data_IF_390054816058
#
_entry.id   IF_390054816058
#
_cell.length_a   1.000
_cell.length_b   1.000
_cell.length_c   1.000
_cell.angle_alpha   90.00
_cell.angle_beta   90.00
_cell.angle_gamma   90.00
#
_symmetry.space_group_name_H-M   'P 1'
#
loop_
_entity.id
_entity.type
_entity.pdbx_description
1 polymer ?
#
# COMPACT_ATOMS: atom_id res chain seq x y z
N UNK A 1 19.57 -15.43 -15.10
CA UNK A 1 19.32 -14.06 -16.49
C UNK A 1 20.95 -13.86 -15.82
N UNK A 2 21.94 -13.80 -17.32
CA UNK A 2 23.22 -13.26 -17.09
C UNK A 2 23.16 -12.20 -16.48
N UNK A 3 24.50 -11.41 -16.59
CA UNK A 3 24.28 -9.88 -16.11
C UNK A 3 23.80 -8.66 -17.28
N UNK A 4 24.42 -9.31 -18.79
CA UNK A 4 23.84 -8.86 -19.66
C UNK A 4 21.94 -8.74 -20.45
N UNK A 5 21.50 -8.86 -18.97
CA UNK A 5 20.32 -9.26 -19.87
C UNK A 5 18.82 -8.08 -19.71
N UNK A 6 18.33 -8.13 -20.27
CA UNK A 6 17.14 -6.91 -20.11
C UNK A 6 15.70 -7.35 -19.73
N UNK A 7 15.15 -6.56 -19.21
CA UNK A 7 14.08 -6.63 -18.39
C UNK A 7 12.89 -5.44 -19.44
N UNK A 8 11.63 -5.62 -19.63
CA UNK A 8 10.93 -4.64 -19.63
C UNK A 8 9.63 -4.80 -18.99
N UNK A 9 9.43 -3.76 -18.16
CA UNK A 9 8.56 -3.64 -17.11
C UNK A 9 7.34 -2.77 -17.58
N UNK A 10 6.25 -3.17 -17.86
CA UNK A 10 5.18 -2.22 -17.74
C UNK A 10 3.83 -1.99 -17.01
N UNK A 11 3.79 -0.78 -16.57
CA UNK A 11 3.38 -0.09 -15.53
C UNK A 11 4.20 0.83 -14.45
N UNK A 12 4.35 1.92 -14.26
CA UNK A 12 4.78 2.81 -13.53
C UNK A 12 4.32 3.06 -11.88
N UNK A 13 3.38 2.27 -11.92
CA UNK A 13 3.09 2.27 -10.20
C UNK A 13 4.14 1.53 -9.71
N UNK A 14 3.71 1.58 -7.99
CA UNK A 14 5.08 1.10 -7.17
C UNK A 14 5.48 -0.28 -7.46
N UNK A 15 4.51 -1.51 -7.40
CA UNK A 15 5.51 -2.54 -8.08
C UNK A 15 6.03 -2.89 -9.53
N UNK A 16 5.76 -2.28 -10.40
CA UNK A 16 6.92 -2.22 -11.41
C UNK A 16 7.84 -1.18 -11.23
N UNK A 17 7.80 -0.21 -10.61
CA UNK A 17 8.78 0.47 -10.47
C UNK A 17 10.19 -0.22 -9.10
N UNK A 18 9.78 -0.51 -8.26
CA UNK A 18 10.07 -2.07 -7.29
C UNK A 18 10.62 -2.68 -7.90
N UNK A 19 10.17 -2.89 -9.31
CA UNK A 19 10.77 -4.72 -10.10
C UNK A 19 11.59 -3.67 -11.08
N UNK A 20 11.68 -2.64 -11.33
CA UNK A 20 12.91 -1.64 -12.25
C UNK A 20 14.30 -1.80 -10.78
N UNK A 21 13.88 -1.42 -9.70
CA UNK A 21 14.86 -1.00 -8.83
C UNK A 21 15.53 -2.78 -8.09
N UNK A 22 14.53 -3.26 -7.96
CA UNK A 22 15.65 -4.73 -8.27
C UNK A 22 16.02 -5.59 -9.02
N UNK A 23 15.82 -5.66 -10.29
CA UNK A 23 16.76 -5.79 -11.76
C UNK A 23 17.80 -4.87 -12.22
N UNK A 24 17.77 -3.69 -11.79
CA UNK A 24 18.84 -2.58 -11.78
C UNK A 24 20.03 -3.14 -10.49
N UNK A 25 19.45 -3.76 -9.22
CA UNK A 25 20.32 -3.79 -8.25
C UNK A 25 21.19 -5.04 -8.72
N UNK A 26 20.62 -6.08 -10.13
CA UNK A 26 21.01 -7.12 -9.87
C UNK A 26 22.03 -6.97 -11.89
N UNK A 27 22.19 -5.59 -11.83
CA UNK A 27 22.78 -5.95 -12.75
C UNK A 27 22.35 -5.82 -14.55
N UNK A 28 20.66 -5.91 -14.79
CA UNK A 28 20.01 -5.91 -15.85
C UNK A 28 19.58 -4.66 -16.19
N UNK A 29 19.40 -4.38 -17.40
CA UNK A 29 19.52 -3.19 -18.29
C UNK A 29 17.67 -3.38 -18.19
N UNK A 30 17.13 -1.95 -17.91
CA UNK A 30 15.95 -1.98 -17.93
C UNK A 30 14.31 -1.26 -18.53
N UNK A 31 13.54 -1.29 -19.76
CA UNK A 31 13.19 -0.46 -20.28
C UNK A 31 11.58 -0.54 -19.62
N UNK A 32 11.23 0.67 -19.04
CA UNK A 32 10.22 1.17 -18.16
C UNK A 32 9.06 1.31 -18.75
N UNK A 33 7.90 1.21 -19.39
CA UNK A 33 6.93 1.59 -19.97
C UNK A 33 5.49 2.30 -19.03
N UNK A 34 4.68 3.35 -19.55
CA UNK A 34 4.11 3.98 -18.66
C UNK A 34 2.88 4.35 -19.53
N UNK A 35 1.80 4.33 -19.68
CA UNK A 35 0.69 4.72 -20.35
C UNK A 35 0.17 5.86 -20.05
N UNK A 36 0.74 6.43 -19.28
CA UNK A 36 0.51 7.79 -18.27
C UNK A 36 1.84 8.43 -18.77
N UNK A 37 1.69 10.03 -18.63
CA UNK A 37 2.74 10.44 -18.29
C UNK A 37 3.88 10.91 -16.81
N UNK A 38 2.70 9.96 -15.91
CA UNK A 38 3.28 9.51 -14.61
C UNK A 38 2.36 8.21 -13.76
N UNK A 39 2.89 7.75 -12.75
CA UNK A 39 1.69 6.82 -12.21
C UNK A 39 0.70 7.64 -11.60
N UNK A 40 -0.72 7.09 -11.74
CA UNK A 40 -1.31 8.08 -11.56
C UNK A 40 -2.44 6.70 -10.84
N UNK A 41 -2.56 5.59 -10.60
CA UNK A 41 -3.13 4.57 -9.97
C UNK A 41 -2.48 4.64 -8.02
N UNK A 42 -3.45 3.76 -7.98
CA UNK A 42 -3.26 3.54 -6.21
C UNK A 42 -2.31 3.48 -5.28
N UNK A 43 -0.48 3.62 -6.28
CA UNK A 43 0.47 4.02 -5.91
C UNK A 43 0.85 5.65 -5.38
N UNK A 44 -0.24 6.49 -5.49
CA UNK A 44 0.12 7.68 -5.48
C UNK A 44 -0.96 8.14 -4.52
N UNK A 45 -1.97 7.21 -4.29
CA UNK A 45 -3.45 7.51 -4.33
C UNK A 45 -3.41 7.08 -2.36
N UNK A 46 -2.40 6.41 -1.25
CA UNK A 46 -2.68 5.86 -0.49
C UNK A 46 -1.48 6.73 0.53
N UNK A 47 -1.36 6.42 1.88
CA UNK A 47 -0.77 6.73 3.07
C UNK A 47 0.63 6.58 3.27
N UNK A 48 1.34 6.08 1.83
CA UNK A 48 2.71 5.95 2.11
C UNK A 48 3.10 5.23 3.08
N UNK A 49 2.27 4.47 3.76
CA UNK A 49 2.27 3.42 5.27
C UNK A 49 3.49 2.34 4.44
N UNK A 50 4.91 2.41 5.53
CA UNK A 50 5.44 0.48 5.29
C UNK A 50 4.72 0.16 6.17
N UNK A 51 3.77 -1.03 6.76
CA UNK A 51 3.16 -1.06 7.45
C UNK A 51 3.62 -2.59 7.51
N UNK A 52 3.97 -2.76 8.80
CA UNK A 52 4.50 -4.07 9.24
C UNK A 52 2.99 -4.22 10.28
N UNK A 53 2.72 -3.82 11.07
CA UNK A 53 1.83 -4.25 12.27
C UNK A 53 0.51 -4.48 11.98
N UNK A 54 -0.06 -4.32 11.14
CA UNK A 54 -1.51 -4.81 10.93
C UNK A 54 -1.48 -6.39 9.87
N UNK A 55 -0.15 -6.70 9.77
CA UNK A 55 -0.01 -8.05 8.96
C UNK A 55 -0.65 -9.14 9.44
N UNK A 56 -0.82 -10.23 9.45
CA UNK A 56 -0.88 -11.09 9.56
C UNK A 56 0.10 -12.22 10.07
N UNK A 57 0.54 -12.63 10.86
CA UNK A 57 1.39 -13.56 11.00
C UNK A 57 2.25 -15.20 10.10
N UNK A 58 2.99 -15.18 10.15
CA UNK A 58 3.67 -16.20 9.13
C UNK A 58 4.28 -15.47 7.97
N UNK A 59 3.53 -15.92 6.89
CA UNK A 59 4.24 -15.35 5.04
C UNK A 59 3.86 -13.81 4.95
N UNK A 60 2.87 -13.53 5.83
CA UNK A 60 2.16 -11.91 4.95
C UNK A 60 3.41 -11.12 5.99
N UNK A 61 3.82 -11.13 7.52
CA UNK A 61 4.39 -10.77 8.09
C UNK A 61 5.92 -10.86 7.92
N UNK A 62 6.67 -11.70 7.37
CA UNK A 62 7.84 -12.27 6.92
C UNK A 62 7.91 -11.39 5.75
N UNK A 63 6.83 -11.58 4.84
CA UNK A 63 7.30 -10.61 3.86
C UNK A 63 7.39 -9.06 4.60
N UNK A 64 5.88 -8.23 5.11
CA UNK A 64 6.43 -7.19 5.31
C UNK A 64 7.56 -6.44 5.76
N UNK A 65 8.29 -7.47 6.77
CA UNK A 65 9.97 -7.25 6.96
C UNK A 65 10.56 -7.23 6.66
N UNK A 66 10.55 -8.09 5.36
CA UNK A 66 12.09 -8.07 4.56
C UNK A 66 11.09 -7.00 3.31
N UNK A 67 9.90 -6.53 3.10
CA UNK A 67 10.05 -5.32 2.72
C UNK A 67 10.31 -3.87 3.36
N UNK A 68 10.22 -4.39 4.42
CA UNK A 68 10.83 -2.63 5.80
C UNK A 68 12.15 -2.75 5.34
N UNK A 69 13.16 -3.53 5.66
CA UNK A 69 14.70 -3.63 5.11
C UNK A 69 14.96 -3.25 4.51
N UNK A 70 14.02 -4.19 2.60
CA UNK A 70 14.42 -3.38 1.92
C UNK A 70 14.34 -1.52 1.30
N UNK A 71 13.06 -1.17 1.53
CA UNK A 71 12.85 0.00 1.66
C UNK A 71 13.56 1.12 2.91
N UNK A 72 14.69 0.34 3.58
CA UNK A 72 15.48 1.35 4.18
C UNK A 72 16.60 1.30 3.59
N UNK A 73 16.88 0.46 2.94
CA UNK A 73 18.32 0.08 2.43
C UNK A 73 17.75 1.12 0.74
N UNK A 74 17.32 0.91 0.19
CA UNK A 74 16.26 1.64 -0.81
C UNK A 74 16.62 3.18 -0.99
N UNK A 75 15.98 3.71 0.63
CA UNK A 75 15.77 4.72 0.84
C UNK A 75 17.34 5.14 0.77
N UNK A 76 18.34 4.73 1.64
CA UNK A 76 19.79 5.20 1.95
C UNK A 76 20.38 5.52 0.63
N UNK A 77 20.09 4.66 -0.81
CA UNK A 77 20.25 5.04 -1.99
C UNK A 77 19.47 5.84 -2.62
N UNK A 78 18.52 6.03 -2.63
CA UNK A 78 17.10 7.10 -2.99
C UNK A 78 16.72 7.65 -1.37
N UNK A 79 17.67 9.17 -1.29
CA UNK A 79 16.79 9.92 0.10
C UNK A 79 15.64 10.46 -0.27
N UNK A 80 15.38 11.06 -1.74
CA UNK A 80 14.42 11.80 -2.22
C UNK A 80 12.86 10.89 -2.34
N UNK A 81 13.04 9.44 -2.06
CA UNK A 81 11.65 8.76 -1.32
C UNK A 81 11.03 9.30 -0.02
N UNK A 82 11.84 10.31 0.44
CA UNK A 82 11.10 10.74 2.03
C UNK A 82 10.45 9.62 3.06
N UNK A 83 11.58 8.11 3.01
CA UNK A 83 11.89 7.24 4.03
C UNK A 83 11.72 7.55 5.15
N UNK A 84 11.04 7.45 6.07
CA UNK A 84 11.29 7.17 8.21
C UNK A 84 11.11 6.36 9.00
N UNK A 85 11.87 5.92 9.36
CA UNK A 85 11.04 4.96 10.19
C UNK A 85 10.78 5.82 11.53
N UNK A 86 9.52 6.32 11.79
CA UNK A 86 8.71 7.32 12.31
C UNK A 86 8.11 5.91 13.23
N UNK A 87 8.06 4.96 12.80
CA UNK A 87 6.72 4.27 13.55
C UNK A 87 5.63 4.34 14.02
N UNK A 88 4.52 3.38 14.09
CA UNK A 88 3.27 3.80 14.21
C UNK A 88 2.74 3.99 15.66
N UNK A 89 0.84 4.83 15.95
CA UNK A 89 0.81 4.89 17.21
C UNK A 89 -0.80 4.04 16.51
N UNK A 90 -1.37 3.29 17.33
CA UNK A 90 -2.81 2.61 17.19
C UNK A 90 -3.03 3.24 18.73
N UNK A 91 -4.05 4.18 18.67
CA UNK A 91 -4.76 4.57 19.92
C UNK A 91 -6.26 4.25 20.46
N UNK A 92 -5.72 3.86 21.95
CA UNK A 92 -7.14 3.72 22.34
C UNK A 92 -8.06 4.75 23.31
N UNK A 93 -9.36 4.54 22.59
CA UNK A 93 -10.06 5.46 23.45
C UNK A 93 -11.25 4.45 24.50
N UNK A 94 -10.77 3.52 24.37
CA UNK A 94 -11.75 2.57 25.14
C UNK A 94 -11.00 1.12 25.99
N UNK A 95 -11.62 0.81 27.27
CA UNK A 95 -10.62 -0.12 27.78
C UNK A 95 -10.96 -1.69 26.90
N UNK A 96 -11.87 -1.77 26.17
CA UNK A 96 -11.82 -2.54 25.11
C UNK A 96 -10.69 -2.67 24.52
N UNK A 97 -10.57 -1.70 23.37
CA UNK A 97 -9.48 -1.05 22.52
C UNK A 97 -8.26 -1.29 23.47
N UNK A 98 -8.34 -1.02 24.41
CA UNK A 98 -7.10 -1.55 25.24
C UNK A 98 -6.62 -2.81 25.67
N UNK A 99 -7.46 -3.40 25.72
CA UNK A 99 -7.64 -5.09 25.70
C UNK A 99 -6.93 -5.82 24.93
N UNK A 100 -7.78 -5.40 23.57
CA UNK A 100 -7.19 -5.82 22.15
C UNK A 100 -5.61 -5.81 21.97
N UNK A 101 -5.11 -4.67 22.61
CA UNK A 101 -4.07 -4.25 21.73
C UNK A 101 -2.82 -4.65 23.01
N UNK A 102 -3.35 -4.88 24.31
CA UNK A 102 -2.42 -6.12 25.40
C UNK A 102 -2.57 -7.18 25.08
N UNK A 103 -3.80 -8.10 24.00
CA UNK A 103 -3.32 -9.34 23.92
C UNK A 103 -2.58 -9.32 22.64
N UNK A 104 -2.63 -8.38 21.58
CA UNK A 104 -2.11 -8.46 20.40
C UNK A 104 -0.42 -8.21 20.84
N UNK A 105 0.12 -7.95 21.76
CA UNK A 105 1.10 -7.48 22.00
C UNK A 105 1.95 -8.51 23.05
N UNK A 106 0.47 -9.87 23.54
CA UNK A 106 1.41 -10.95 23.81
C UNK A 106 1.71 -11.82 22.70
N UNK A 107 1.60 -11.72 21.43
CA UNK A 107 1.71 -12.70 20.67
C UNK A 107 2.99 -12.88 20.43
N UNK A 108 3.10 -14.63 20.06
CA UNK A 108 4.47 -14.87 20.00
C UNK A 108 5.16 -13.98 19.07
N UNK A 109 4.67 -13.48 17.78
CA UNK A 109 4.74 -12.58 16.87
C UNK A 109 5.04 -10.93 16.90
N UNK A 110 4.52 -10.42 18.49
CA UNK A 110 4.29 -9.53 18.85
C UNK A 110 6.16 -8.39 18.66
N UNK A 111 7.09 -9.62 19.43
CA UNK A 111 8.52 -9.13 19.25
C UNK A 111 9.32 -8.85 17.92
N UNK A 112 8.36 -9.17 16.87
CA UNK A 112 9.12 -9.14 15.47
C UNK A 112 8.64 -7.30 14.88
N UNK A 113 6.73 -6.90 15.60
CA UNK A 113 6.49 -5.92 15.30
C UNK A 113 7.41 -4.78 16.13
N UNK A 114 8.25 -5.32 17.21
CA UNK A 114 8.12 -4.51 18.06
C UNK A 114 7.34 -3.49 18.60
N UNK A 115 5.94 -4.19 19.11
CA UNK A 115 4.79 -4.01 20.04
C UNK A 115 5.30 -3.50 21.06
N UNK A 116 4.76 -2.49 21.26
CA UNK A 116 4.81 -1.67 22.74
C UNK A 116 3.58 -1.57 23.06
N UNK A 117 2.53 -1.61 24.24
CA UNK A 117 1.32 -1.08 24.96
C UNK A 117 2.04 -0.18 25.62
N UNK A 118 1.40 1.40 25.44
CA UNK A 118 1.65 2.48 26.32
C UNK A 118 0.69 2.92 27.00
N UNK A 119 0.87 3.80 27.94
CA UNK A 119 -0.11 5.00 28.85
C UNK A 119 -0.37 5.96 27.80
N UNK A 120 -1.09 6.77 28.59
CA UNK A 120 -1.71 8.49 27.73
C UNK A 120 -0.73 9.20 27.59
N UNK A 121 0.20 9.27 28.62
CA UNK A 121 1.39 9.56 29.07
C UNK A 121 2.40 9.19 27.93
N UNK A 122 2.68 7.66 28.31
CA UNK A 122 4.03 7.54 26.91
C UNK A 122 3.91 7.91 25.75
N UNK A 123 2.28 7.78 25.30
CA UNK A 123 1.92 7.58 23.54
C UNK A 123 2.05 9.99 23.81
N UNK A 124 1.81 10.43 24.73
CA UNK A 124 2.45 12.14 24.62
C UNK A 124 3.85 12.01 24.23
N UNK A 125 4.38 11.49 25.32
CA UNK A 125 5.78 11.60 24.62
C UNK A 125 6.60 11.17 23.52
N UNK A 126 6.06 9.98 23.27
CA UNK A 126 5.83 9.50 21.39
C UNK A 126 5.73 10.36 20.96
N UNK A 127 4.15 10.92 20.87
CA UNK A 127 4.02 11.70 19.65
C UNK A 127 3.40 12.90 19.89
N UNK A 128 3.81 14.45 20.34
CA UNK A 128 3.56 15.43 21.53
C UNK A 128 2.15 15.66 20.70
N UNK A 129 2.08 15.87 19.67
CA UNK A 129 0.54 16.07 18.90
C UNK A 129 -0.26 15.50 19.07
N UNK A 130 -0.61 14.14 19.80
CA UNK A 130 -1.96 13.87 20.49
C UNK A 130 -1.98 14.30 21.80
N UNK A 131 -3.14 15.15 22.08
CA UNK A 131 -3.45 15.86 22.70
C UNK A 131 -4.95 15.93 23.09
N UNK A 132 -5.49 14.65 22.25
CA UNK A 132 -6.71 14.55 22.91
C UNK A 132 -6.99 13.35 23.84
N UNK A 133 -8.50 13.25 24.28
CA UNK A 133 -8.78 12.10 25.46
C UNK A 133 -8.46 10.69 25.23
N UNK A 134 -7.75 9.71 25.36
CA UNK A 134 -7.28 8.51 24.66
C UNK A 134 -6.93 7.86 26.16
N UNK A 135 -6.65 6.24 26.44
CA UNK A 135 -6.49 5.68 27.39
C UNK A 135 -5.12 5.09 27.48
N UNK A 136 -4.28 4.70 26.23
CA UNK A 136 -3.21 4.42 26.18
C UNK A 136 -3.15 4.40 24.46
N UNK A 137 -1.88 3.37 23.70
CA UNK A 137 -1.98 2.90 22.51
C UNK A 137 -0.53 2.07 22.63
N UNK A 138 -1.25 1.30 21.21
CA UNK A 138 0.03 0.14 20.70
C UNK A 138 1.10 0.82 20.05
N UNK A 139 2.05 1.02 20.24
CA UNK A 139 3.41 1.58 19.38
C UNK A 139 4.10 0.51 18.84
N UNK A 140 3.91 0.20 17.33
CA UNK A 140 4.76 -0.40 16.39
C UNK A 140 5.86 0.00 15.92
N UNK A 141 7.40 0.35 16.52
CA UNK A 141 8.14 0.39 16.07
C UNK A 141 8.66 0.11 14.52
N UNK A 142 8.47 -0.67 14.20
CA UNK A 142 8.97 -1.59 13.13
C UNK A 142 8.33 -0.84 11.53
N UNK A 143 7.13 -0.06 12.06
CA UNK A 143 6.54 0.53 10.57
C UNK A 143 7.09 2.13 10.83
N UNK A 144 7.06 2.14 9.16
CA UNK A 144 7.94 3.33 8.84
C UNK A 144 7.15 4.01 7.80
N UNK A 145 7.07 5.25 6.94
CA UNK A 145 6.23 6.30 6.23
C UNK A 145 7.88 6.58 4.98
N UNK A 146 6.89 6.40 3.89
CA UNK A 146 7.35 6.92 2.37
C UNK A 146 6.70 8.09 1.55
N UNK A 147 6.82 8.86 0.97
CA UNK A 147 6.31 9.92 0.39
C UNK A 147 5.63 9.31 -0.96
N UNK A 148 4.29 8.72 -1.10
CA UNK A 148 3.41 8.34 -2.11
C UNK A 148 3.79 9.35 -3.34
N UNK A 149 3.95 10.78 -3.30
CA UNK A 149 3.87 11.15 -4.51
C UNK A 149 4.92 11.84 -5.12
N UNK A 150 6.03 10.89 -4.41
CA UNK A 150 7.40 11.80 -4.36
C UNK A 150 8.11 11.35 -4.79
N UNK A 151 8.18 9.73 -4.14
CA UNK A 151 9.36 8.50 -3.88
C UNK A 151 8.88 7.67 -5.27
N UNK A 152 8.16 7.52 -6.53
CA UNK A 152 8.30 7.42 -7.78
C UNK A 152 9.31 8.11 -8.56
N UNK A 153 8.55 9.37 -8.70
CA UNK A 153 9.41 9.81 -9.40
C UNK A 153 11.16 10.05 -8.88
N UNK A 154 10.95 10.01 -7.57
CA UNK A 154 12.85 9.82 -7.06
C UNK A 154 13.57 8.68 -7.41
N UNK A 155 12.71 7.75 -7.04
CA UNK A 155 12.78 6.57 -7.80
C UNK A 155 13.93 6.19 -8.57
N UNK A 156 13.13 6.71 -10.01
CA UNK A 156 13.49 6.55 -11.47
C UNK A 156 14.36 7.53 -11.44
N UNK A 157 14.27 8.81 -10.82
CA UNK A 157 15.67 10.11 -11.11
C UNK A 157 16.74 8.95 -10.40
N UNK A 158 16.67 8.01 -9.38
CA UNK A 158 17.86 7.54 -8.95
C UNK A 158 18.24 6.22 -10.16
N UNK A 159 17.32 5.53 -10.21
CA UNK A 159 17.55 4.70 -11.25
C UNK A 159 18.31 5.03 -12.95
N UNK A 160 17.87 6.08 -12.86
CA UNK A 160 18.49 6.85 -14.35
C UNK A 160 19.77 7.44 -14.29
N UNK A 161 20.15 7.55 -12.78
CA UNK A 161 21.72 8.09 -12.22
C UNK A 161 22.65 7.48 -12.13
N UNK A 162 21.95 5.70 -11.58
CA UNK A 162 23.15 4.91 -11.34
C UNK A 162 23.76 4.51 -12.30
N UNK A 163 24.75 4.04 -12.15
CA UNK A 163 25.92 3.28 -13.24
C UNK A 163 25.19 2.06 -13.38
N UNK A 164 26.29 1.51 -14.68
CA UNK A 164 25.80 0.30 -15.25
C UNK A 164 24.93 0.18 -16.37
N UNK A 165 24.31 -1.09 -16.63
CA UNK A 165 23.60 -1.26 -17.70
C UNK A 165 22.09 -0.51 -17.39
N UNK A 166 21.93 0.36 -18.72
CA UNK A 166 20.46 1.35 -19.08
C UNK A 166 19.65 0.64 -17.96
N UNK A 167 19.15 2.43 -17.29
CA UNK A 167 17.24 2.41 -17.38
C UNK A 167 16.86 3.66 -17.77
N UNK A 168 15.52 2.76 -18.78
CA UNK A 168 15.13 3.91 -19.36
C UNK A 168 13.67 4.23 -19.56
N UNK A 169 13.49 5.17 -18.73
CA UNK A 169 11.80 5.54 -18.52
C UNK A 169 11.04 5.96 -19.90
N UNK A 170 9.86 5.33 -20.14
CA UNK A 170 9.08 6.01 -21.52
C UNK A 170 7.65 6.16 -20.34
N UNK A 171 7.46 7.43 -20.34
CA UNK A 171 6.02 7.53 -20.29
C UNK A 171 5.38 8.17 -21.14
N UNK A 172 3.78 7.93 -21.25
CA UNK A 172 3.11 7.80 -22.38
C UNK A 172 2.86 6.55 -23.73
N UNK A 173 3.67 5.78 -22.97
CA UNK A 173 3.95 4.93 -24.08
C UNK A 173 2.96 3.40 -23.03
N UNK A 174 1.53 3.11 -23.81
CA UNK A 174 0.96 1.88 -23.30
C UNK A 174 1.12 0.71 -24.40
N UNK A 175 1.31 -0.61 -23.33
CA UNK A 175 1.86 -1.98 -23.97
C UNK A 175 0.33 -2.13 -24.73
N UNK A 176 0.19 -2.74 -25.74
CA UNK A 176 -0.45 -3.28 -26.56
C UNK A 176 -0.52 -4.47 -27.25
N UNK A 177 1.05 -5.15 -27.15
CA UNK A 177 1.17 -6.16 -27.47
C UNK A 177 2.09 -6.63 -26.50
N UNK A 178 2.17 -7.94 -26.32
CA UNK A 178 3.28 -8.70 -25.03
C UNK A 178 3.61 -10.14 -26.09
N UNK A 179 4.79 -10.28 -25.95
CA UNK A 179 5.38 -11.79 -26.44
C UNK A 179 6.18 -12.14 -25.54
N UNK A 180 7.13 -13.50 -25.62
CA UNK A 180 8.16 -14.03 -25.07
C UNK A 180 9.50 -13.32 -24.93
N UNK A 181 10.24 -12.04 -26.22
CA UNK A 181 10.70 -11.56 -26.29
C UNK A 181 10.92 -9.73 -26.22
N UNK A 182 9.21 -9.66 -25.73
CA UNK A 182 9.42 -8.20 -25.60
C UNK A 182 7.86 -7.35 -25.46
N UNK A 183 7.87 -6.55 -25.48
CA UNK A 183 6.26 -5.79 -25.68
C UNK A 183 5.93 -4.66 -27.06
N UNK A 184 4.97 -4.57 -27.68
CA UNK A 184 4.45 -3.47 -28.48
C UNK A 184 4.11 -2.19 -28.03
N UNK A 185 4.15 -1.82 -27.99
CA UNK A 185 3.69 0.05 -27.78
C UNK A 185 2.63 0.33 -28.57
N UNK A 186 1.66 1.34 -28.49
CA UNK A 186 0.57 1.92 -29.13
C UNK A 186 1.30 2.52 -30.28
N UNK A 187 2.43 3.01 -30.47
CA UNK A 187 3.32 3.86 -31.70
C UNK A 187 3.71 2.73 -32.65
N UNK A 188 3.63 1.55 -32.06
CA UNK A 188 3.98 0.14 -32.73
C UNK A 188 5.37 0.01 -33.03
N UNK A 189 6.26 0.75 -31.65
CA UNK A 189 7.49 0.32 -31.22
C UNK A 189 7.59 -1.15 -30.27
N UNK A 190 9.05 -1.69 -30.73
CA UNK A 190 8.53 -2.64 -30.34
C UNK A 190 10.08 -3.00 -28.99
N UNK A 191 9.81 -3.21 -27.49
CA UNK A 191 10.45 -2.91 -26.87
C UNK A 191 11.13 -4.28 -26.63
N UNK A 192 12.38 -4.99 -26.80
CA UNK A 192 12.92 -6.46 -26.99
C UNK A 192 13.91 -6.53 -25.24
N UNK A 193 13.13 -7.32 -24.35
CA UNK A 193 13.60 -7.76 -23.04
C UNK A 193 13.45 -9.54 -23.24
N UNK A 194 14.75 -10.50 -22.51
CA UNK A 194 14.29 -11.12 -21.84
C UNK A 194 13.25 -11.86 -21.12
N UNK A 195 13.01 -10.58 -19.98
CA UNK A 195 12.13 -11.08 -18.72
C UNK A 195 11.24 -9.94 -19.54
N UNK A 196 9.57 -9.73 -19.42
CA UNK A 196 8.37 -9.14 -19.13
C UNK A 196 7.98 -9.20 -18.16
N UNK A 197 7.74 -8.13 -17.48
CA UNK A 197 6.65 -8.05 -16.03
C UNK A 197 5.55 -7.08 -16.27
N UNK A 198 4.70 -7.75 -16.21
CA UNK A 198 3.40 -6.70 -16.28
C UNK A 198 2.63 -7.01 -15.09
N UNK A 199 3.21 -5.21 -14.60
CA UNK A 199 2.55 -4.19 -13.08
C UNK A 199 1.12 -3.67 -13.84
N UNK A 200 0.36 -4.21 -13.90
CA UNK A 200 -0.71 -3.31 -14.11
C UNK A 200 -2.04 -2.63 -13.63
N UNK A 201 -1.58 -3.24 -12.16
CA UNK A 201 -2.72 -2.47 -11.00
C UNK A 201 -3.87 -3.20 -10.55
N UNK A 202 -4.79 -1.88 -10.97
CA UNK A 202 -6.06 -2.57 -10.93
C UNK A 202 -6.19 -2.28 -12.51
N UNK A 203 -5.56 -2.31 -13.19
CA UNK A 203 -6.50 -2.44 -14.78
C UNK A 203 -6.31 -3.94 -15.02
N UNK A 204 -7.39 -4.81 -15.19
CA UNK A 204 -7.60 -5.76 -15.45
C UNK A 204 -8.38 -5.82 -16.77
N UNK A 205 -8.14 -4.78 -17.55
CA UNK A 205 -7.75 -5.19 -19.27
C UNK A 205 -6.85 -4.55 -20.13
N UNK A 206 -6.88 -3.96 -21.35
CA UNK A 206 -5.32 -4.18 -22.25
C UNK A 206 -4.57 -5.38 -21.88
N UNK A 207 -3.24 -5.19 -21.90
CA UNK A 207 -2.65 -6.50 -22.07
C UNK A 207 -2.69 -7.38 -21.10
N UNK A 208 -3.07 -7.25 -19.61
CA UNK A 208 -3.00 -7.76 -18.78
C UNK A 208 -4.56 -9.16 -18.80
N UNK A 209 -5.59 -8.42 -19.60
CA UNK A 209 -7.10 -8.92 -19.45
C UNK A 209 -6.91 -10.21 -20.03
N UNK A 210 -6.58 -10.89 -21.32
CA UNK A 210 -6.33 -12.12 -21.77
C UNK A 210 -5.90 -12.80 -21.00
N UNK A 211 -5.03 -12.53 -20.37
CA UNK A 211 -3.82 -13.35 -19.20
C UNK A 211 -5.06 -13.80 -18.17
N UNK A 212 -5.52 -12.47 -17.41
CA UNK A 212 -6.04 -12.91 -16.29
C UNK A 212 -7.73 -13.53 -16.31
N UNK A 213 -8.26 -13.70 -17.91
CA UNK A 213 -9.34 -13.94 -17.91
C UNK A 213 -9.12 -15.48 -18.58
N UNK A 214 -7.94 -16.08 -19.08
CA UNK A 214 -7.64 -17.43 -18.87
C UNK A 214 -6.93 -18.12 -17.54
N UNK A 215 -6.70 -17.30 -16.51
CA UNK A 215 -6.29 -17.68 -15.47
C UNK A 215 -7.86 -18.04 -14.40
N UNK A 216 -8.42 -17.45 -15.24
CA UNK A 216 -9.78 -17.50 -14.17
C UNK A 216 -9.68 -16.62 -12.89
N UNK A 217 -8.81 -16.00 -12.85
CA UNK A 217 -8.15 -14.73 -12.00
C UNK A 217 -9.67 -13.63 -12.02
N UNK A 218 -10.16 -13.83 -12.75
CA UNK A 218 -11.84 -12.90 -13.12
C UNK A 218 -12.57 -13.20 -12.68
N UNK A 219 -12.95 -14.62 -12.56
CA UNK A 219 -14.17 -15.50 -12.17
C UNK A 219 -14.96 -14.90 -10.78
N UNK A 220 -14.34 -14.58 -9.96
CA UNK A 220 -14.39 -13.99 -9.20
C UNK A 220 -15.07 -12.45 -8.91
N UNK A 221 -14.87 -11.37 -9.76
CA UNK A 221 -15.25 -9.86 -10.10
C UNK A 221 -16.47 -10.04 -10.69
N UNK A 222 -17.11 -10.87 -11.11
CA UNK A 222 -18.19 -10.53 -11.75
C UNK A 222 -19.58 -10.75 -11.12
N UNK A 223 -19.55 -11.57 -9.90
CA UNK A 223 -20.31 -11.48 -8.61
C UNK A 223 -19.96 -10.62 -7.81
N UNK A 224 -21.37 -9.98 -7.00
CA UNK A 224 -21.24 -9.59 -5.71
C UNK A 224 -21.49 -10.57 -4.71
N UNK A 225 -20.83 -11.66 -4.94
CA UNK A 225 -20.56 -12.94 -3.69
C UNK A 225 -19.46 -12.97 -3.67
N UNK A 226 -18.34 -12.49 -3.42
CA UNK A 226 -17.22 -12.26 -2.73
C UNK A 226 -16.73 -13.17 -1.34
N UNK A 227 -18.05 -13.51 -0.39
CA UNK A 227 -18.26 -13.63 0.75
C UNK A 227 -18.78 -15.11 0.71
N UNK A 228 -18.00 -16.03 0.41
CA UNK A 228 -18.17 -17.50 0.72
C UNK A 228 -18.11 -18.50 -0.95
N UNK A 229 -17.72 -17.98 -1.75
CA UNK A 229 -17.35 -18.71 -3.09
C UNK A 229 -16.21 -19.85 -3.00
N UNK A 230 -15.29 -19.41 -1.99
CA UNK A 230 -13.99 -20.42 -2.02
C UNK A 230 -13.08 -20.46 -3.18
N UNK A 231 -13.09 -19.86 -3.94
CA UNK A 231 -12.65 -19.52 -5.75
C UNK A 231 -11.86 -18.48 -5.22
N UNK A 232 -10.42 -18.65 -5.46
CA UNK A 232 -9.10 -17.63 -5.91
C UNK A 232 -9.65 -17.11 -6.85
N UNK A 233 -9.07 -15.56 -6.76
CA UNK A 233 -9.68 -14.85 -7.62
C UNK A 233 -9.10 -13.54 -7.47
N UNK A 234 -9.06 -11.94 -8.09
CA UNK A 234 -9.01 -10.57 -7.98
C UNK A 234 -10.43 -9.63 -8.18
N UNK A 235 -10.41 -8.73 -7.64
CA UNK A 235 -11.21 -7.88 -6.89
C UNK A 235 -10.68 -6.19 -7.30
N UNK A 236 -11.95 -5.79 -6.88
CA UNK A 236 -10.84 -4.47 -7.18
C UNK A 236 -11.59 -3.43 -5.85
N UNK A 237 -10.63 -2.99 -5.32
CA UNK A 237 -11.28 -2.17 -3.84
C UNK A 237 -11.27 -0.54 -4.17
N UNK A 238 -12.35 0.07 -3.84
CA UNK A 238 -12.49 1.55 -3.80
C UNK A 238 -12.05 2.19 -2.36
N UNK A 239 -11.42 3.17 -2.12
CA UNK A 239 -10.71 4.11 -1.05
C UNK A 239 -11.34 5.48 -1.32
N UNK A 240 -11.38 6.12 -0.47
CA UNK A 240 -11.36 7.55 -0.11
C UNK A 240 -10.49 8.27 1.04
N UNK A 241 -9.93 9.06 0.78
CA UNK A 241 -8.94 10.02 1.18
C UNK A 241 -8.76 11.33 1.52
N UNK A 242 -8.53 11.81 1.88
CA UNK A 242 -8.12 13.52 1.68
C UNK A 242 -7.01 13.70 2.43
N UNK A 243 -6.71 15.24 2.21
CA UNK A 243 -5.43 15.57 2.73
C UNK A 243 -5.79 16.91 3.16
N UNK A 244 -5.30 17.35 4.24
CA UNK A 244 -5.64 19.28 4.95
C UNK A 244 -4.39 19.95 4.04
N UNK A 245 -4.39 21.17 4.37
CA UNK A 245 -3.42 22.25 4.50
C UNK A 245 -2.44 21.67 5.47
N UNK A 246 -1.11 22.55 5.75
CA UNK A 246 -0.17 21.86 6.46
C UNK A 246 -0.99 21.98 8.21
N UNK A 247 -0.68 21.23 8.80
CA UNK A 247 -0.63 20.92 10.22
C UNK A 247 0.34 22.05 10.94
N UNK A 248 -0.21 22.76 12.32
CA UNK A 248 0.74 23.67 12.73
C UNK A 248 1.71 22.86 13.60
N UNK A 249 1.34 21.32 14.16
CA UNK A 249 1.77 20.76 15.08
C UNK A 249 2.80 19.83 14.26
N UNK A 250 3.94 18.93 15.00
CA UNK A 250 4.55 17.64 14.35
C UNK A 250 3.89 16.69 14.54
N UNK A 251 3.27 15.62 13.84
CA UNK A 251 3.28 14.57 14.24
C UNK A 251 4.26 13.24 13.55
N UNK A 252 4.55 13.10 14.58
CA UNK A 252 5.98 12.53 14.28
C UNK A 252 5.62 10.72 13.51
N UNK A 253 4.91 10.14 14.26
CA UNK A 253 4.06 8.82 13.85
C UNK A 253 3.36 9.02 12.90
N UNK A 254 3.04 7.85 12.51
CA UNK A 254 1.53 7.45 11.76
C UNK A 254 0.75 7.31 12.37
N UNK A 255 -1.02 7.69 12.63
CA UNK A 255 -1.83 7.57 13.90
C UNK A 255 -2.73 6.84 13.10
N UNK A 256 -3.26 5.58 13.85
CA UNK A 256 -4.24 4.71 13.88
C UNK A 256 -5.39 4.67 14.47
N UNK A 257 -6.87 5.20 14.54
CA UNK A 257 -7.52 4.74 15.55
C UNK A 257 -7.81 2.98 16.02
N UNK A 258 -8.69 2.82 17.24
CA UNK A 258 -9.40 1.08 17.33
C UNK A 258 -10.27 1.05 16.43
N UNK A 259 -10.93 1.58 15.62
CA UNK A 259 -11.30 1.00 14.25
C UNK A 259 -10.69 0.26 13.45
N UNK A 260 -9.60 0.39 13.36
CA UNK A 260 -8.29 -0.32 12.79
C UNK A 260 -7.99 -1.65 13.26
N UNK A 261 -8.08 -1.96 14.70
CA UNK A 261 -8.08 -3.13 15.05
C UNK A 261 -9.05 -4.24 14.58
N UNK A 262 -10.04 -3.70 13.79
CA UNK A 262 -10.87 -4.45 13.58
C UNK A 262 -10.80 -4.97 11.65
N UNK A 263 -9.91 -3.69 11.12
CA UNK A 263 -9.32 -4.50 9.85
C UNK A 263 -8.47 -5.35 9.94
N UNK A 264 -7.60 -5.49 10.67
CA UNK A 264 -5.90 -5.57 10.16
C UNK A 264 -5.94 -7.21 10.94
N UNK A 265 -5.73 -8.17 10.23
CA UNK A 265 -5.62 -9.36 11.20
C UNK A 265 -4.90 -9.87 11.95
N UNK A 266 -3.47 -8.69 12.16
CA UNK A 266 -2.80 -8.79 13.20
C UNK A 266 -3.60 -8.76 14.48
N UNK A 267 -4.62 -8.16 14.32
CA UNK A 267 -5.62 -7.91 15.71
C UNK A 267 -6.52 -8.93 16.05
N UNK A 268 -6.34 -10.01 15.48
CA UNK A 268 -7.36 -10.97 15.36
C UNK A 268 -7.35 -12.16 16.72
N UNK A 269 -7.47 -11.91 17.99
CA UNK A 269 -7.46 -11.79 19.63
C UNK A 269 -8.64 -12.19 19.52
N UNK A 270 -8.66 -13.08 21.01
CA UNK A 270 -9.95 -13.11 21.49
C UNK A 270 -10.76 -12.21 22.14
N UNK A 271 -10.12 -10.61 22.58
CA UNK A 271 -11.02 -9.74 22.88
C UNK A 271 -11.21 -9.11 22.31
N UNK A 272 -10.91 -8.77 20.77
CA UNK A 272 -11.59 -8.21 19.25
C UNK A 272 -13.23 -8.42 19.39
N UNK A 273 -13.45 -9.34 19.75
CA UNK A 273 -15.31 -9.64 19.98
C UNK A 273 -16.18 -9.00 20.85
N UNK A 274 -14.86 -8.37 21.79
CA UNK A 274 -15.45 -7.09 22.91
C UNK A 274 -15.95 -6.03 22.70
N UNK A 275 -15.21 -5.47 21.16
CA UNK A 275 -15.49 -3.97 20.95
C UNK A 275 -16.90 -4.01 20.57
N UNK A 276 -17.02 -2.45 21.04
CA UNK A 276 -18.27 -1.84 20.50
C UNK A 276 -18.64 -1.84 18.90
N UNK A 277 -20.06 -1.75 18.62
CA UNK A 277 -20.10 -1.84 17.40
C UNK A 277 -19.61 -0.39 17.06
N UNK A 278 -19.25 -0.44 15.40
CA UNK A 278 -18.62 0.89 15.47
C UNK A 278 -19.82 2.15 14.90
N UNK A 279 -19.40 3.35 14.96
CA UNK A 279 -20.30 4.43 14.16
C UNK A 279 -20.94 4.02 12.73
N UNK A 280 -22.54 4.21 12.76
CA UNK A 280 -23.01 4.03 11.82
C UNK A 280 -22.46 3.82 10.66
N UNK A 281 -21.82 5.43 9.84
CA UNK A 281 -21.07 6.09 9.04
C UNK A 281 -20.13 5.21 9.41
N UNK A 282 -18.98 4.64 10.17
CA UNK A 282 -17.73 4.15 9.89
C UNK A 282 -18.52 2.36 9.41
N UNK A 283 -19.37 2.04 9.64
CA UNK A 283 -19.41 0.61 9.31
C UNK A 283 -19.80 0.98 8.05
N UNK A 284 -20.85 1.23 7.65
CA UNK A 284 -21.64 1.43 5.81
C UNK A 284 -20.42 1.42 4.97
N UNK A 285 -19.54 2.71 5.44
CA UNK A 285 -18.23 2.90 4.83
C UNK A 285 -17.13 1.88 4.99
N UNK A 286 -16.74 1.00 6.11
CA UNK A 286 -16.31 0.26 6.40
C UNK A 286 -14.63 1.13 7.00
N UNK A 287 -14.84 2.29 7.50
CA UNK A 287 -13.99 3.38 7.22
C UNK A 287 -13.19 3.24 9.03
N UNK A 288 -11.95 2.91 8.38
CA UNK A 288 -11.25 3.36 9.57
C UNK A 288 -10.36 4.91 9.65
N UNK A 289 -9.70 5.44 10.70
CA UNK A 289 -9.14 6.47 10.58
C UNK A 289 -7.56 5.72 10.50
N UNK A 290 -6.45 6.82 9.25
CA UNK A 290 -5.53 6.39 9.23
C UNK A 290 -4.79 7.74 9.16
N UNK A 291 -3.54 8.56 9.72
CA UNK A 291 -3.66 9.25 10.02
C UNK A 291 -2.05 9.59 9.74
N UNK A 292 -1.03 10.46 8.32
CA UNK A 292 0.17 10.37 8.56
C UNK A 292 0.31 12.01 7.76
N UNK A 293 1.29 12.74 8.71
CA UNK A 293 2.00 14.12 8.35
C UNK A 293 2.69 13.51 6.94
N UNK A 294 2.75 14.40 6.08
CA UNK A 294 3.49 14.45 4.78
C UNK A 294 4.51 15.52 5.26
N UNK A 295 6.01 15.61 4.47
CA UNK A 295 7.18 16.86 4.15
C UNK A 295 6.31 17.94 4.44
N UNK A 296 5.39 18.23 3.65
CA UNK A 296 4.56 19.93 3.58
C UNK A 296 4.03 19.95 4.59
N UNK A 297 4.19 19.20 5.89
CA UNK A 297 3.49 19.30 7.41
C UNK A 297 1.62 19.58 6.35
N UNK A 298 1.36 18.89 5.71
CA UNK A 298 -0.13 18.51 5.77
C UNK A 298 -0.27 17.38 6.25
N UNK A 299 -2.13 16.93 6.38
CA UNK A 299 -2.17 15.50 7.11
C UNK A 299 -3.01 15.11 5.92
N UNK A 300 -2.64 13.67 5.47
CA UNK A 300 -3.41 12.86 4.97
C UNK A 300 -4.52 11.70 5.64
N UNK A 301 -5.68 11.96 5.75
CA UNK A 301 -6.33 11.25 6.50
C UNK A 301 -7.00 10.15 5.53
N UNK A 302 -7.72 8.88 6.41
CA UNK A 302 -8.64 7.65 5.72
C UNK A 302 -8.96 6.97 6.21
N UNK A 303 -9.25 5.92 6.15
CA UNK A 303 -9.56 5.74 4.67
C UNK A 303 -11.28 5.08 4.88
N UNK A 304 -11.71 4.87 3.59
CA UNK A 304 -12.81 3.63 3.10
C UNK A 304 -12.83 2.89 2.84
N UNK A 305 -13.74 1.62 2.28
CA UNK A 305 -13.44 0.46 1.95
C UNK A 305 -14.70 0.20 1.45
N UNK A 306 -14.30 0.18 -0.62
CA UNK A 306 -15.90 -0.06 -1.29
C UNK A 306 -15.09 -1.45 -2.09
N UNK A 307 -15.99 -2.44 -2.13
CA UNK A 307 -16.14 -3.66 -2.82
C UNK A 307 -17.20 -3.95 -3.92
N UNK A 308 -18.13 -3.48 -3.85
CA UNK A 308 -18.87 -3.25 -5.25
C UNK A 308 -18.95 -2.86 -5.99
N UNK A 309 -18.61 -2.94 -7.15
CA UNK A 309 -19.12 -2.76 -8.59
C UNK A 309 -20.09 -2.60 -9.30
N UNK A 310 -20.16 -0.75 -9.78
CA UNK A 310 -20.09 -0.23 -10.47
C UNK A 310 -19.56 0.54 -9.01
N UNK A 311 -18.49 1.20 -8.91
CA UNK A 311 -17.95 2.11 -7.59
C UNK A 311 -18.83 3.41 -7.68
N UNK A 312 -19.54 3.97 -6.99
CA UNK A 312 -20.00 5.31 -6.94
C UNK A 312 -19.17 6.75 -7.91
N UNK A 313 -19.40 7.18 -8.30
CA UNK A 313 -18.52 8.37 -8.86
C UNK A 313 -18.28 9.44 -8.26
N UNK A 314 -19.01 9.57 -7.05
CA UNK A 314 -19.14 10.61 -6.34
C UNK A 314 -17.73 10.32 -5.27
N UNK A 315 -17.58 11.15 -4.26
CA UNK A 315 -17.30 10.90 -2.69
C UNK A 315 -18.13 11.14 -1.60
N UNK A 316 -18.09 9.90 -0.88
CA UNK A 316 -19.09 10.33 0.36
C UNK A 316 -18.51 11.54 1.33
N UNK A 317 -19.22 12.81 1.09
CA UNK A 317 -19.15 13.58 2.24
C UNK A 317 -18.99 13.04 4.07
N UNK A 318 -19.73 12.21 4.34
CA UNK A 318 -20.07 11.81 5.53
C UNK A 318 -19.09 11.32 6.44
N UNK A 319 -18.31 10.40 5.10
CA UNK A 319 -17.26 9.63 5.47
C UNK A 319 -16.06 10.37 5.43
N UNK A 320 -15.80 11.66 4.73
CA UNK A 320 -14.89 12.49 5.54
C UNK A 320 -15.17 13.34 6.55
N UNK A 321 -16.55 13.48 6.96
CA UNK A 321 -16.57 14.19 8.39
C UNK A 321 -16.31 13.49 9.36
N UNK A 322 -16.72 12.05 9.46
CA UNK A 322 -16.41 11.52 10.58
C UNK A 322 -14.94 11.12 10.61
N UNK A 323 -14.06 10.75 9.86
CA UNK A 323 -12.63 10.66 9.79
C UNK A 323 -12.09 11.85 10.35
N UNK A 324 -12.46 13.24 10.05
CA UNK A 324 -12.02 14.29 10.36
C UNK A 324 -12.46 14.73 11.87
N UNK A 325 -13.09 14.74 12.45
CA UNK A 325 -13.80 14.56 13.76
C UNK A 325 -12.88 13.98 14.47
N UNK A 326 -12.86 12.29 14.00
CA UNK A 326 -12.04 11.16 15.10
C UNK A 326 -10.34 11.38 14.57
N UNK A 327 -9.85 12.27 14.20
CA UNK A 327 -8.47 12.97 13.87
C UNK A 327 -8.50 13.91 14.37
N UNK A 328 -9.12 14.91 14.25
CA UNK A 328 -8.92 16.49 15.35
C UNK A 328 -9.35 15.71 17.39
N UNK A 329 -10.64 14.53 17.59
CA UNK A 329 -10.76 14.29 18.81
C UNK A 329 -9.03 13.65 19.20
N UNK A 330 -8.20 12.78 18.57
CA UNK A 330 -6.82 12.53 18.70
C UNK A 330 -5.86 13.12 19.27
N UNK A 331 -5.87 14.66 17.97
CA UNK A 331 -5.10 15.46 17.86
C UNK A 331 -5.30 16.89 19.15
N UNK A 332 -6.55 16.59 19.74
CA UNK A 332 -6.98 17.69 20.62
C UNK A 332 -7.01 19.44 20.23
N UNK A 333 -7.16 19.05 18.85
CA UNK A 333 -6.94 20.46 18.07
C UNK A 333 -7.86 20.45 16.82
N UNK A 334 -8.42 21.41 16.35
CA UNK A 334 -9.02 21.80 14.93
C UNK A 334 -8.12 21.40 14.11
N UNK A 335 -9.01 21.10 12.86
CA UNK A 335 -8.00 20.42 11.60
C UNK A 335 -7.44 21.86 10.97
N UNK A 336 -6.69 22.11 10.05
CA UNK A 336 -6.61 23.11 8.79
C UNK A 336 -7.55 22.24 7.52
N UNK A 337 -8.35 23.54 7.44
CA UNK A 337 -8.97 22.99 5.90
C UNK A 337 -8.73 22.44 4.85
N UNK A 338 -9.41 21.09 4.49
CA UNK A 338 -9.35 20.63 3.61
C UNK A 338 -8.96 20.94 2.16
N UNK A 339 -7.26 20.55 1.59
CA UNK A 339 -7.14 21.00 0.79
C UNK A 339 -7.20 20.44 -0.59
N UNK A 340 -7.15 18.72 -0.72
CA UNK A 340 -8.16 17.85 -1.65
C UNK A 340 -8.79 16.56 -1.13
N UNK A 341 -9.60 16.02 -2.09
CA UNK A 341 -10.25 14.75 -1.53
C UNK A 341 -9.54 14.09 -3.03
N UNK A 342 -9.75 12.89 -2.73
CA UNK A 342 -9.96 11.82 -3.86
C UNK A 342 -10.38 10.90 -3.09
N UNK A 343 -10.38 9.70 -4.43
CA UNK A 343 -10.85 8.18 -3.98
C UNK A 343 -9.96 7.52 -4.98
N UNK A 344 -9.38 6.33 -4.87
CA UNK A 344 -7.92 5.20 -4.95
C UNK A 344 -8.85 3.70 -5.23
N UNK A 345 -7.84 3.47 -6.35
CA UNK A 345 -8.86 1.72 -6.55
C UNK A 345 -7.32 1.00 -6.73
N UNK A 346 -7.22 0.02 -5.95
CA UNK A 346 -6.10 -0.50 -6.09
C UNK A 346 -6.86 -2.42 -6.12
N UNK A 347 -6.55 -3.67 -6.72
CA UNK A 347 -6.54 -4.76 -6.68
C UNK A 347 -6.05 -5.53 -5.93
N UNK A 348 -6.67 -6.46 -5.53
CA UNK A 348 -6.66 -7.53 -4.43
C UNK A 348 -6.74 -9.47 -4.46
N UNK A 349 -6.08 -9.78 -4.39
CA UNK A 349 -6.39 -11.20 -4.26
C UNK A 349 -7.53 -11.42 -2.99
N UNK A 350 -8.87 -13.02 -3.39
CA UNK A 350 -9.38 -13.32 -2.70
C UNK A 350 -9.69 -14.75 -2.99
N UNK A 351 -10.47 -15.17 -1.51
CA UNK A 351 -10.29 -16.61 -1.58
C UNK A 351 -9.18 -17.70 -2.36
N UNK A 352 -7.89 -17.17 -1.33
CA UNK A 352 -6.76 -17.82 -1.63
C UNK A 352 -5.62 -16.98 0.17
N UNK A 353 -4.75 -17.97 0.02
CA UNK A 353 -3.81 -17.53 1.28
C UNK A 353 -2.89 -17.03 0.41
N UNK A 354 -2.62 -16.47 -0.72
CA UNK A 354 -1.38 -15.74 -1.42
C UNK A 354 -1.80 -14.34 -1.50
N UNK A 355 -0.56 -13.83 -1.52
CA UNK A 355 -0.88 -12.54 -0.75
C UNK A 355 -0.78 -11.33 -1.74
N UNK A 356 -0.58 -11.85 -3.11
CA UNK A 356 -0.65 -11.10 -4.19
C UNK A 356 -0.73 -11.96 -5.44
N UNK A 357 -1.12 -11.59 -6.61
CA UNK A 357 -1.34 -12.40 -7.66
C UNK A 357 -0.26 -12.16 -8.47
N UNK A 358 1.07 -13.27 -8.99
CA UNK A 358 1.52 -13.83 -9.70
C UNK A 358 1.29 -15.08 -10.62
N UNK A 359 1.63 -14.64 -11.87
CA UNK A 359 1.80 -15.79 -12.79
C UNK A 359 2.33 -15.51 -14.06
N UNK A 360 2.97 -16.68 -14.58
CA UNK A 360 3.51 -16.73 -15.86
C UNK A 360 2.52 -17.04 -16.81
N UNK A 361 2.52 -15.68 -17.94
CA UNK A 361 1.50 -15.76 -18.83
C UNK A 361 2.23 -16.26 -20.39
N UNK A 362 3.48 -16.56 -20.04
CA UNK A 362 4.10 -16.85 -21.66
C UNK A 362 5.62 -17.28 -20.95
N UNK A 363 6.54 -17.91 -22.22
CA UNK A 363 7.80 -18.04 -21.84
C UNK A 363 8.46 -16.64 -21.58
N UNK A 364 9.10 -16.39 -20.75
CA UNK A 364 9.89 -14.75 -20.45
C UNK A 364 8.67 -13.58 -19.78
N UNK A 365 7.58 -14.09 -19.77
CA UNK A 365 6.65 -13.12 -19.40
C UNK A 365 5.93 -13.39 -18.21
N UNK A 366 6.05 -12.65 -17.25
CA UNK A 366 5.43 -12.80 -15.28
C UNK A 366 4.25 -11.71 -15.26
N UNK A 367 2.57 -11.64 -14.64
CA UNK A 367 2.08 -10.55 -14.29
C UNK A 367 2.45 -11.36 -13.36
N UNK A 368 2.03 -9.37 -12.27
CA UNK A 368 2.26 -9.29 -11.30
C UNK A 368 0.98 -8.28 -10.43
N UNK A 369 -0.07 -8.42 -9.69
CA UNK A 369 -0.81 -7.54 -9.46
C UNK A 369 -1.76 -8.23 -8.54
N UNK A 370 -2.58 -7.49 -7.38
CA UNK A 370 -3.37 -7.57 -6.86
C UNK A 370 -2.72 -7.79 -5.06
N UNK A 371 -2.02 -6.63 -5.12
CA UNK A 371 -0.85 -6.80 -3.47
C UNK A 371 -2.08 -6.58 -2.38
N UNK A 372 -3.27 -6.33 -2.59
CA UNK A 372 -4.16 -4.98 -2.04
C UNK A 372 -3.76 -4.18 -1.37
N UNK A 373 -3.54 -3.56 -0.51
CA UNK A 373 -3.42 -2.64 0.67
C UNK A 373 -2.50 -2.78 1.29
N UNK A 374 -1.62 -3.65 0.74
CA UNK A 374 -0.14 -3.99 1.24
C UNK A 374 0.82 -3.21 0.03
N UNK A 375 0.79 -3.12 -1.11
CA UNK A 375 1.07 -2.56 -2.59
C UNK A 375 2.26 -2.03 -2.08
N UNK A 376 2.07 -0.77 -1.05
CA UNK A 376 3.13 -0.01 -0.75
C UNK A 376 4.62 -0.31 0.11
N UNK A 377 4.06 -1.48 1.13
CA UNK A 377 4.42 -1.75 1.97
C UNK A 377 5.45 -2.94 1.15
N UNK A 378 4.90 -4.16 0.88
CA UNK A 378 4.90 -5.17 -0.01
C UNK A 378 5.92 -4.98 -1.02
N UNK A 379 6.01 -4.16 -1.74
CA UNK A 379 6.53 -4.16 -3.47
C UNK A 379 7.89 -4.58 -3.34
N UNK A 380 8.96 -3.82 -2.71
CA UNK A 380 10.05 -4.23 -2.86
C UNK A 380 10.72 -5.76 -2.32
N UNK A 381 10.12 -6.34 -1.85
CA UNK A 381 9.63 -8.14 -1.64
C UNK A 381 9.19 -8.78 -2.55
N UNK A 382 8.16 -8.27 -3.12
CA UNK A 382 7.04 -8.80 -4.14
C UNK A 382 8.16 -8.81 -5.44
N UNK A 383 9.02 -7.35 -5.12
CA UNK A 383 9.34 -7.62 -6.91
C UNK A 383 10.85 -8.67 -6.65
N UNK A 384 12.14 -8.51 -5.64
CA UNK A 384 12.93 -9.06 -5.74
C UNK A 384 12.69 -10.49 -5.74
N UNK A 385 11.21 -11.19 -4.96
CA UNK A 385 10.59 -12.79 -5.57
C UNK A 385 10.79 -13.16 -7.00
N UNK A 386 10.83 -12.03 -7.98
CA UNK A 386 10.94 -12.16 -9.26
C UNK A 386 12.37 -12.50 -10.05
N UNK A 387 13.11 -12.11 -9.06
CA UNK A 387 14.67 -12.31 -9.93
C UNK A 387 15.06 -13.54 -8.54
N UNK A 388 14.45 -14.08 -7.69
CA UNK A 388 15.45 -15.25 -7.00
C UNK A 388 15.62 -16.28 -7.90
#
# INVERSE_FOLDING_TARGET
MDESGRVVIVGGGILGTMHAVMARRRGLAVTHLERELEGRGASVRNFGLVWVSGRRAGPELALALRARELWESIAADAPGTGFRPAGSLTIATTESELAVMREAAELPDAKQREFEVLSADDVREVNPALRGEFLGGLWCRADAIVEPRVALPALRAWLASAGGPGYEWLPGREAVEVAANGVRDQLGQWHRGDLVVLCTGANFTGVAGPHLAASGALAGAQAGQAQGSGRAGLRRVRLQMLQTRPFPGRVLTSVADGDSLRYYPAYDVPSLSSLPPQAAVAAENRAQLLMVQRLDGSLTIGDTHEYDEPFAFDVDSAAYEHLLARASALLGAELPPVQRRWAGVYSEVTGTTALYHRSSVGPGVVLVTGPGGRGMTCSPAIAEETFL
#
